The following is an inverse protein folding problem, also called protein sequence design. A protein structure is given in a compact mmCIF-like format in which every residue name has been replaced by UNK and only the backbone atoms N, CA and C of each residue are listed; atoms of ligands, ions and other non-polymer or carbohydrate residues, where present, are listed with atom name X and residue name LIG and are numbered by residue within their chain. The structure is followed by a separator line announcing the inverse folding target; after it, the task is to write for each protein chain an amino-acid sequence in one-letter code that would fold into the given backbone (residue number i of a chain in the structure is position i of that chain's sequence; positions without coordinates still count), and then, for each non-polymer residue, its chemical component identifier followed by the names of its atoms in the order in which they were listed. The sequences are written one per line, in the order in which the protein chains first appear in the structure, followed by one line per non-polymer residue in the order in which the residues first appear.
data_IF_534626982764
#
_entry.id   IF_534626982764
#
_cell.length_a   1.000
_cell.length_b   1.000
_cell.length_c   1.000
_cell.angle_alpha   90.00
_cell.angle_beta   90.00
_cell.angle_gamma   90.00
#
_symmetry.space_group_name_H-M   'P 1'
#
loop_
_entity.id
_entity.type
_entity.pdbx_description
1 polymer ?
#
# COMPACT_ATOMS: atom_id res chain seq x y z
N UNK A 1 0.69 -8.54 -26.99
CA UNK A 1 1.67 -9.47 -26.05
C UNK A 1 0.91 -10.22 -25.00
N UNK A 2 1.48 -11.46 -25.05
CA UNK A 2 1.16 -12.92 -24.09
C UNK A 2 1.29 -12.64 -22.71
N UNK A 3 -0.06 -12.82 -21.91
CA UNK A 3 0.27 -11.92 -20.37
C UNK A 3 1.28 -12.92 -19.82
N UNK A 4 1.82 -12.48 -18.59
CA UNK A 4 2.71 -13.25 -18.17
C UNK A 4 2.13 -13.99 -16.88
N UNK A 5 1.83 -15.29 -16.83
CA UNK A 5 1.54 -16.24 -16.57
C UNK A 5 2.07 -16.39 -14.85
N UNK A 6 3.27 -16.13 -14.97
CA UNK A 6 3.86 -16.14 -13.05
C UNK A 6 3.16 -14.96 -12.50
N UNK A 7 3.20 -13.98 -13.18
CA UNK A 7 2.48 -12.44 -13.00
C UNK A 7 1.32 -12.82 -12.57
N UNK A 8 0.67 -13.01 -13.58
CA UNK A 8 -0.89 -13.01 -13.30
C UNK A 8 -1.82 -13.82 -12.27
N UNK A 9 -0.77 -15.29 -12.21
CA UNK A 9 -0.92 -16.34 -10.78
C UNK A 9 -0.56 -15.63 -9.20
N UNK A 10 0.49 -15.38 -9.27
CA UNK A 10 0.74 -14.35 -7.83
C UNK A 10 -0.10 -13.49 -7.50
N UNK A 11 -0.42 -12.53 -8.63
CA UNK A 11 -1.31 -10.96 -8.40
C UNK A 11 -2.64 -11.96 -7.90
N UNK A 12 -3.10 -13.01 -8.61
CA UNK A 12 -4.39 -13.53 -8.59
C UNK A 12 -4.59 -14.44 -6.90
N UNK A 13 -3.38 -14.70 -6.36
CA UNK A 13 -3.25 -15.67 -5.56
C UNK A 13 -3.26 -14.24 -4.30
N UNK A 14 -2.77 -13.56 -4.25
CA UNK A 14 -2.22 -12.41 -3.31
C UNK A 14 -3.76 -11.49 -3.41
N UNK A 15 -4.34 -11.28 -4.44
CA UNK A 15 -5.96 -10.64 -4.03
C UNK A 15 -6.82 -11.73 -3.77
N UNK A 16 -6.47 -12.77 -3.89
CA UNK A 16 -7.66 -14.00 -3.16
C UNK A 16 -7.28 -14.19 -2.28
N UNK A 17 -6.24 -14.12 -1.27
CA UNK A 17 -5.80 -14.43 -0.13
C UNK A 17 -6.11 -13.48 0.62
N UNK A 18 -6.48 -12.37 0.45
CA UNK A 18 -7.20 -11.26 1.22
C UNK A 18 -8.37 -11.44 1.17
N UNK A 19 -9.44 -11.24 -0.16
CA UNK A 19 -10.61 -11.70 -0.10
C UNK A 19 -10.75 -12.54 0.63
N UNK A 20 -10.52 -13.66 1.14
CA UNK A 20 -10.66 -14.49 1.74
C UNK A 20 -10.66 -14.53 3.39
N UNK A 21 -10.18 -13.49 3.89
CA UNK A 21 -9.91 -13.29 5.11
C UNK A 21 -10.87 -11.58 5.14
N UNK A 22 -11.11 -11.02 3.80
CA UNK A 22 -11.82 -9.89 4.28
C UNK A 22 -13.60 -10.81 3.96
N UNK A 23 -13.66 -11.45 3.98
CA UNK A 23 -15.19 -12.37 3.90
C UNK A 23 -15.43 -13.46 5.23
N UNK A 24 -14.06 -13.56 5.90
CA UNK A 24 -14.23 -14.48 7.23
C UNK A 24 -14.89 -14.18 8.04
N UNK A 25 -16.33 -14.34 8.74
CA UNK A 25 -17.14 -13.72 9.71
C UNK A 25 -16.56 -13.27 10.99
N UNK A 26 -15.09 -13.76 11.22
CA UNK A 26 -14.64 -13.32 12.02
C UNK A 26 -14.22 -11.99 12.09
N UNK A 27 -14.12 -11.16 10.89
CA UNK A 27 -14.05 -9.50 10.07
C UNK A 27 -15.04 -9.15 9.69
N UNK A 28 -16.16 -9.67 10.39
CA UNK A 28 -17.51 -8.76 10.48
C UNK A 28 -17.49 -7.36 11.12
N UNK A 29 -17.71 -6.54 10.63
CA UNK A 29 -17.55 -5.06 10.93
C UNK A 29 -18.99 -4.89 12.33
N UNK A 30 -19.70 -5.70 12.44
CA UNK A 30 -20.86 -5.48 13.17
C UNK A 30 -20.44 -5.65 14.85
N UNK A 31 -19.89 -7.45 14.67
CA UNK A 31 -19.59 -7.77 15.98
C UNK A 31 -18.39 -8.64 15.79
N UNK A 32 -17.35 -8.31 15.45
CA UNK A 32 -15.84 -8.69 15.36
C UNK A 32 -15.34 -7.87 16.69
N UNK A 33 -14.84 -9.08 17.30
CA UNK A 33 -13.97 -8.52 18.47
C UNK A 33 -12.67 -8.36 17.97
N UNK A 34 -12.17 -8.37 16.42
CA UNK A 34 -10.52 -8.16 16.07
C UNK A 34 -10.51 -6.65 15.76
N UNK A 35 -11.56 -6.17 15.99
CA UNK A 35 -11.51 -4.63 15.77
C UNK A 35 -11.28 -4.04 17.29
N UNK A 36 -9.87 -3.29 17.17
CA UNK A 36 -9.47 -2.35 18.78
C UNK A 36 -9.54 -0.92 18.32
N UNK A 37 -10.39 -0.31 19.38
CA UNK A 37 -9.92 1.56 18.65
C UNK A 37 -9.48 2.02 19.81
N UNK A 38 -8.41 2.85 19.57
CA UNK A 38 -7.38 3.34 20.38
C UNK A 38 -6.75 4.72 20.03
N UNK A 39 -6.03 5.25 21.11
CA UNK A 39 -5.62 7.11 20.91
C UNK A 39 -3.90 6.36 20.49
N UNK A 40 -2.92 7.30 19.89
CA UNK A 40 -1.65 6.95 19.61
C UNK A 40 -1.20 7.62 20.88
N UNK A 41 0.09 7.18 21.61
CA UNK A 41 0.67 7.66 22.69
C UNK A 41 1.40 9.16 21.76
N UNK A 42 1.79 9.88 22.59
CA UNK A 42 3.20 11.13 21.87
C UNK A 42 4.62 10.18 21.96
N UNK A 43 4.40 11.23 20.60
CA UNK A 43 6.01 10.08 19.74
C UNK A 43 5.32 9.46 18.60
N UNK A 44 4.34 8.39 18.47
CA UNK A 44 3.76 7.94 17.57
C UNK A 44 2.41 7.97 16.93
N UNK A 45 2.19 9.79 17.34
CA UNK A 45 1.55 10.20 16.27
C UNK A 45 0.83 9.88 14.67
N UNK A 46 1.69 9.47 13.87
CA UNK A 46 1.56 9.10 12.48
C UNK A 46 1.03 8.05 12.32
N UNK A 47 0.82 7.13 12.94
CA UNK A 47 -0.05 5.49 12.23
C UNK A 47 -1.26 5.45 12.63
N UNK A 48 -2.34 4.95 11.16
CA UNK A 48 -3.30 4.99 11.37
C UNK A 48 -3.62 3.86 11.54
N UNK A 49 -3.37 3.09 11.39
CA UNK A 49 -3.78 1.18 12.08
C UNK A 49 -2.56 0.94 12.48
N UNK A 50 -2.18 -0.32 13.04
CA UNK A 50 -1.17 -1.59 12.85
C UNK A 50 -1.88 -2.90 13.22
N UNK A 51 -1.24 -3.63 13.16
CA UNK A 51 -1.18 -5.38 14.05
C UNK A 51 0.00 -5.53 14.66
N UNK A 52 0.16 -6.59 15.14
CA UNK A 52 1.25 -7.56 15.93
C UNK A 52 1.14 -8.56 15.32
N UNK A 53 1.97 -9.19 14.52
CA UNK A 53 2.09 -10.92 13.86
C UNK A 53 1.67 -11.94 14.80
N UNK A 54 2.52 -11.56 16.32
CA UNK A 54 2.51 -12.48 17.10
C UNK A 54 1.03 -12.15 17.65
N UNK A 55 0.39 -11.56 17.65
CA UNK A 55 -1.34 -11.30 18.05
C UNK A 55 -2.40 -12.47 18.04
N UNK A 56 -2.61 -13.66 18.66
CA UNK A 56 -2.91 -14.73 18.69
C UNK A 56 -4.23 -14.70 18.78
N UNK A 57 -4.97 -12.87 19.22
CA UNK A 57 -6.38 -13.05 18.65
C UNK A 57 -6.72 -12.67 17.07
N UNK A 58 -5.12 -12.11 16.69
CA UNK A 58 -5.08 -11.38 15.38
C UNK A 58 -5.97 -10.20 14.87
N UNK A 59 -5.25 -9.40 16.10
CA UNK A 59 -6.41 -7.94 16.47
C UNK A 59 -5.36 -6.70 15.41
N UNK A 60 -6.50 -6.04 14.80
CA UNK A 60 -6.32 -4.92 14.15
C UNK A 60 -6.56 -3.74 15.01
N UNK A 61 -5.60 -2.69 15.04
CA UNK A 61 -5.46 -1.63 16.06
C UNK A 61 -6.09 -0.52 15.25
N UNK A 62 -7.23 0.19 15.12
CA UNK A 62 -7.45 1.20 14.49
C UNK A 62 -7.11 2.87 15.61
N UNK A 63 -6.41 3.92 15.03
CA UNK A 63 -6.14 4.94 15.81
C UNK A 63 -6.84 6.18 15.38
N UNK A 64 -6.85 7.27 16.40
CA UNK A 64 -7.68 8.25 16.01
C UNK A 64 -7.34 8.58 14.02
N UNK A 65 -5.98 8.42 13.99
CA UNK A 65 -5.62 8.94 12.45
C UNK A 65 -6.36 8.12 11.42
N UNK A 66 -6.58 6.65 11.96
CA UNK A 66 -8.02 5.77 10.62
C UNK A 66 -9.58 6.46 10.63
N UNK A 67 -9.95 7.32 11.15
CA UNK A 67 -11.14 8.41 11.29
C UNK A 67 -10.68 9.88 11.14
N UNK A 68 -9.62 10.04 10.75
CA UNK A 68 -9.13 11.48 10.70
C UNK A 68 -9.03 11.74 9.20
N UNK A 69 -9.51 11.81 8.23
CA UNK A 69 -9.53 12.02 6.62
C UNK A 69 -8.61 13.32 6.07
N UNK A 70 -7.23 13.02 5.30
CA UNK A 70 -6.68 14.00 4.68
C UNK A 70 -7.71 14.81 3.73
N UNK A 71 -7.11 15.94 3.70
CA UNK A 71 -7.84 16.89 2.70
C UNK A 71 -7.13 16.74 1.21
N UNK A 72 -7.99 16.03 0.48
CA UNK A 72 -7.88 16.18 -1.08
C UNK A 72 -9.34 16.65 -1.85
N UNK A 73 -8.79 17.68 -2.96
CA UNK A 73 -9.99 18.17 -3.68
C UNK A 73 -10.17 16.74 -4.93
N UNK A 74 -11.26 16.75 -4.85
CA UNK A 74 -11.89 16.13 -6.00
C UNK A 74 -12.58 16.96 -7.36
N UNK A 75 -12.37 16.72 -8.45
CA UNK A 75 -12.92 17.36 -9.83
C UNK A 75 -14.27 17.74 -8.91
N UNK A 76 -14.69 18.65 -9.64
CA UNK A 76 -16.14 18.87 -9.52
C UNK A 76 -16.94 17.84 -10.44
N UNK A 77 -16.69 17.55 -11.52
CA UNK A 77 -17.43 15.94 -12.35
C UNK A 77 -17.81 14.63 -11.39
N UNK A 78 -16.29 14.70 -10.71
CA UNK A 78 -16.34 13.57 -9.37
C UNK A 78 -17.26 13.66 -8.16
N UNK A 79 -17.15 15.10 -8.12
CA UNK A 79 -18.21 15.42 -6.56
C UNK A 79 -19.34 15.05 -6.87
N UNK A 80 -19.90 15.67 -8.14
CA UNK A 80 -21.27 15.72 -9.06
C UNK A 80 -21.81 14.41 -9.24
N UNK A 81 -21.05 12.98 -10.18
CA UNK A 81 -21.30 12.33 -10.15
C UNK A 81 -21.75 11.36 -8.82
N UNK A 82 -20.61 11.44 -7.69
CA UNK A 82 -20.56 10.85 -6.19
C UNK A 82 -20.83 9.73 -6.22
N UNK A 83 -20.33 8.86 -7.16
CA UNK A 83 -19.87 7.61 -7.33
C UNK A 83 -18.47 7.09 -5.86
N UNK A 84 -17.45 7.84 -6.23
CA UNK A 84 -16.50 7.76 -5.66
C UNK A 84 -16.90 8.62 -3.99
N UNK A 85 -16.40 7.54 -2.80
CA UNK A 85 -16.88 7.45 -1.70
C UNK A 85 -15.41 7.55 -1.22
N UNK A 86 -15.09 8.91 -0.89
CA UNK A 86 -13.46 8.93 -0.23
C UNK A 86 -13.26 8.31 1.33
N UNK A 87 -14.09 8.25 2.14
CA UNK A 87 -13.99 8.32 3.24
C UNK A 87 -13.89 6.56 3.46
N UNK A 88 -14.84 6.13 3.10
CA UNK A 88 -14.65 4.84 2.64
C UNK A 88 -13.57 4.46 2.07
N UNK A 89 -13.50 4.78 0.93
CA UNK A 89 -11.62 4.16 -0.18
C UNK A 89 -10.70 4.21 1.33
N UNK A 90 -10.77 5.42 1.73
CA UNK A 90 -9.17 6.23 3.01
C UNK A 90 -9.45 4.78 3.96
N UNK A 91 -10.40 4.41 4.54
CA UNK A 91 -10.25 3.29 5.41
C UNK A 91 -10.11 2.24 5.17
N UNK A 92 -10.75 1.60 3.85
CA UNK A 92 -10.69 0.82 3.33
C UNK A 92 -9.36 -0.12 2.75
N UNK A 93 -8.65 1.10 2.36
CA UNK A 93 -7.33 0.67 1.85
C UNK A 93 -6.21 0.48 3.24
N UNK A 94 -6.40 1.41 3.91
CA UNK A 94 -5.80 1.09 5.28
C UNK A 94 -6.26 -0.37 6.08
N UNK A 95 -7.77 -0.75 5.82
CA UNK A 95 -7.67 -2.05 5.90
C UNK A 95 -7.02 -2.80 5.59
N UNK A 96 -6.71 -2.87 4.18
CA UNK A 96 -5.98 -3.99 3.46
C UNK A 96 -4.72 -3.77 3.56
N UNK A 97 -4.16 -2.82 3.89
CA UNK A 97 -2.65 -2.59 4.26
C UNK A 97 -2.53 -3.44 5.31
N UNK A 98 -3.67 -3.41 6.39
CA UNK A 98 -2.94 -4.28 8.02
C UNK A 98 -3.28 -5.88 7.54
N UNK A 99 -4.77 -6.27 6.57
CA UNK A 99 -4.56 -7.10 6.13
C UNK A 99 -3.73 -8.18 5.62
N UNK A 100 -2.70 -7.36 4.89
CA UNK A 100 -1.85 -7.92 3.93
C UNK A 100 -0.65 -8.24 4.77
N UNK A 101 -0.49 -7.64 6.23
CA UNK A 101 0.68 -7.92 6.68
C UNK A 101 0.44 -9.62 7.47
N UNK A 102 -1.11 -9.49 7.66
CA UNK A 102 -1.59 -10.93 8.63
C UNK A 102 -1.47 -12.06 7.48
N UNK A 103 -1.93 -12.00 6.30
CA UNK A 103 -2.73 -12.99 5.47
C UNK A 103 -0.96 -13.51 4.29
N UNK A 104 -0.55 -12.04 3.65
CA UNK A 104 0.74 -11.96 2.91
C UNK A 104 1.62 -11.81 3.77
N UNK A 105 2.16 -11.74 4.47
CA UNK A 105 3.08 -11.60 5.51
C UNK A 105 4.19 -10.31 4.44
N UNK A 106 2.85 -8.86 4.35
CA UNK A 106 3.86 -7.81 3.96
C UNK A 106 4.59 -7.06 4.87
N UNK A 107 5.48 -6.35 4.16
CA UNK A 107 6.23 -5.76 5.16
C UNK A 107 6.40 -4.27 4.58
N UNK A 108 6.40 -3.07 5.59
CA UNK A 108 6.46 -1.77 5.37
C UNK A 108 7.74 -1.45 4.64
N UNK A 109 8.01 -1.38 3.35
CA UNK A 109 8.72 -1.17 2.29
C UNK A 109 9.31 0.29 1.76
N UNK A 110 7.98 0.68 1.57
CA UNK A 110 7.55 1.77 0.21
C UNK A 110 6.50 2.39 0.94
N UNK A 111 6.19 3.72 1.15
CA UNK A 111 4.59 4.51 1.54
C UNK A 111 4.56 4.84 0.05
N UNK A 112 3.47 4.17 -0.67
CA UNK A 112 3.04 4.70 -2.03
C UNK A 112 1.34 5.56 -1.80
N UNK A 113 0.97 5.88 -0.76
CA UNK A 113 -0.31 6.53 -0.51
C UNK A 113 -1.24 6.19 -1.04
N UNK A 114 -1.00 4.41 -1.07
CA UNK A 114 -2.44 4.17 -1.30
C UNK A 114 -4.04 3.71 -1.03
N UNK A 115 -4.11 4.71 0.27
CA UNK A 115 -5.29 5.42 0.41
C UNK A 115 -5.69 6.66 0.38
N UNK A 116 -4.95 7.35 -0.68
CA UNK A 116 -5.50 8.55 -1.33
C UNK A 116 -6.39 8.51 -2.47
N UNK A 117 -7.41 9.64 -2.56
CA UNK A 117 -8.16 9.43 -3.80
C UNK A 117 -7.23 8.75 -4.91
N UNK A 118 -7.94 8.05 -6.72
CA UNK A 118 -7.59 8.15 -7.89
C UNK A 118 -7.17 9.42 -8.40
N UNK A 119 -5.56 9.37 -9.10
CA UNK A 119 -5.06 10.25 -9.45
C UNK A 119 -5.87 11.25 -10.52
N UNK A 120 -7.13 10.57 -11.16
CA UNK A 120 -7.65 11.23 -12.57
C UNK A 120 -9.20 11.72 -11.50
N UNK A 121 -9.14 11.70 -10.33
CA UNK A 121 -10.35 12.16 -9.66
C UNK A 121 -9.90 13.49 -8.97
N UNK A 122 -8.56 13.70 -8.89
CA UNK A 122 -7.95 14.90 -8.44
C UNK A 122 -7.72 15.71 -9.54
N UNK A 123 -8.70 17.33 -8.29
CA UNK A 123 -8.27 18.37 -9.12
C UNK A 123 -6.97 19.07 -9.51
N UNK A 124 -7.15 19.28 -10.45
CA UNK A 124 -5.91 20.13 -11.43
C UNK A 124 -5.69 21.50 -11.51
N UNK A 125 -6.23 22.30 -11.50
CA UNK A 125 -6.74 23.48 -11.07
C UNK A 125 -5.36 24.61 -10.78
N UNK A 126 -5.06 25.56 -10.86
CA UNK A 126 -3.62 26.25 -10.42
C UNK A 126 -2.78 25.44 -9.74
N UNK A 127 -1.43 25.56 -9.98
CA UNK A 127 -0.29 25.74 -9.16
C UNK A 127 -0.08 24.19 -7.87
N UNK A 128 -0.64 25.00 -6.45
CA UNK A 128 -0.73 24.09 -5.37
C UNK A 128 -1.39 22.44 -5.64
N UNK A 129 -2.55 22.47 -6.69
CA UNK A 129 -3.10 21.53 -6.30
C UNK A 129 -2.45 20.30 -7.55
N UNK A 130 -1.68 21.05 -8.59
CA UNK A 130 -0.72 20.10 -9.37
C UNK A 130 -0.04 19.77 -8.78
N UNK A 131 0.87 20.26 -7.77
CA UNK A 131 2.28 20.03 -6.58
C UNK A 131 1.32 18.62 -6.59
N UNK A 132 0.61 18.42 -5.37
CA UNK A 132 -0.25 17.58 -4.65
C UNK A 132 -0.40 16.65 -5.76
N UNK A 133 -1.11 16.60 -6.74
CA UNK A 133 -0.83 15.65 -8.00
C UNK A 133 0.29 15.09 -8.09
N UNK A 134 1.07 16.01 -8.12
CA UNK A 134 2.31 15.49 -9.05
C UNK A 134 2.86 14.73 -8.31
N UNK A 135 2.99 14.67 -6.99
CA UNK A 135 3.98 14.03 -6.13
C UNK A 135 2.87 13.06 -5.59
N UNK A 136 1.22 13.06 -5.55
CA UNK A 136 0.72 11.27 -5.39
C UNK A 136 1.06 10.47 -6.75
N UNK A 137 1.19 11.13 -8.16
CA UNK A 137 1.63 10.62 -9.35
C UNK A 137 3.20 9.79 -9.12
N UNK A 138 4.00 10.21 -8.15
CA UNK A 138 4.93 10.30 -8.26
C UNK A 138 5.47 8.57 -6.92
N UNK A 139 4.60 8.85 -5.62
CA UNK A 139 4.57 7.88 -5.31
C UNK A 139 3.44 6.99 -5.62
N UNK A 140 2.42 7.00 -6.35
CA UNK A 140 1.72 5.60 -6.21
C UNK A 140 2.10 5.20 -8.41
N UNK A 141 2.62 5.45 -9.00
CA UNK A 141 3.27 4.98 -10.05
C UNK A 141 4.90 5.10 -10.07
N UNK A 142 5.40 5.55 -9.04
CA UNK A 142 6.98 5.80 -9.57
C UNK A 142 7.56 4.93 -8.59
N UNK A 143 7.30 5.39 -6.96
CA UNK A 143 7.81 4.45 -6.03
C UNK A 143 7.95 2.73 -5.95
N UNK A 144 8.52 2.44 -5.49
CA UNK A 144 9.16 1.05 -5.77
C UNK A 144 8.61 0.69 -6.71
N UNK A 145 8.80 1.23 -8.16
CA UNK A 145 9.01 0.44 -9.32
C UNK A 145 9.72 0.65 -10.23
N UNK A 146 9.83 -0.13 -11.47
CA UNK A 146 10.36 -0.27 -12.62
C UNK A 146 11.02 1.71 -12.75
N UNK A 147 10.51 2.31 -12.53
CA UNK A 147 10.23 4.02 -13.10
C UNK A 147 11.09 4.82 -11.70
N UNK A 148 11.45 4.01 -10.32
CA UNK A 148 12.24 5.00 -9.15
C UNK A 148 13.66 4.93 -9.89
N UNK A 149 14.08 6.09 -9.72
CA UNK A 149 15.60 6.38 -9.35
C UNK A 149 15.97 5.01 -9.34
N UNK A 150 17.13 4.00 -9.39
CA UNK A 150 17.89 3.21 -9.18
C UNK A 150 18.94 3.38 -7.74
N UNK A 151 19.22 5.09 -7.63
CA UNK A 151 19.57 5.81 -6.41
C UNK A 151 19.09 5.75 -5.33
N UNK A 152 17.66 5.73 -5.27
CA UNK A 152 16.66 5.94 -4.64
C UNK A 152 15.52 4.69 -4.03
N UNK A 153 15.82 3.54 -4.84
CA UNK A 153 15.59 2.62 -4.75
C UNK A 153 15.65 1.61 -3.33
N UNK A 154 14.73 1.18 -2.71
CA UNK A 154 14.59 0.83 -0.80
C UNK A 154 15.27 1.74 -0.27
N UNK A 155 15.36 2.96 -0.28
CA UNK A 155 15.90 4.20 0.37
C UNK A 155 14.60 4.90 1.47
N UNK A 156 14.97 5.21 2.29
CA UNK A 156 14.17 6.02 3.04
C UNK A 156 13.91 7.53 3.09
N UNK A 157 13.34 8.48 3.39
CA UNK A 157 13.99 10.13 2.95
C UNK A 157 13.81 10.31 4.50
N UNK A 158 15.22 10.54 5.32
CA UNK A 158 15.44 10.95 6.63
C UNK A 158 15.97 12.60 6.71
N UNK A 159 15.01 13.10 7.18
CA UNK A 159 15.49 15.07 7.36
C UNK A 159 15.42 15.78 6.47
N UNK A 160 16.61 15.35 5.46
CA UNK A 160 16.80 15.90 3.93
C UNK A 160 17.94 14.91 3.00
N UNK A 161 17.90 13.60 3.70
CA UNK A 161 18.91 12.72 2.93
C UNK A 161 18.01 11.51 2.46
N UNK A 162 18.23 11.01 1.59
CA UNK A 162 18.04 9.20 1.12
C UNK A 162 19.14 8.00 1.47
N UNK A 163 18.50 7.53 2.73
CA UNK A 163 18.83 6.23 3.18
C UNK A 163 18.67 5.09 2.97
N UNK A 164 19.71 4.30 2.72
CA UNK A 164 19.34 2.86 2.70
C UNK A 164 18.45 2.31 3.82
N UNK A 165 17.34 1.47 4.08
CA UNK A 165 16.87 0.74 4.46
C UNK A 165 17.46 0.13 5.87
N UNK A 166 17.19 -0.07 7.06
CA UNK A 166 17.81 -0.61 8.01
C UNK A 166 16.98 -1.39 8.91
N UNK A 167 17.19 -2.37 9.37
CA UNK A 167 16.54 -3.25 10.05
C UNK A 167 15.94 -2.66 11.57
N UNK A 168 16.01 -1.30 11.49
CA UNK A 168 15.37 -0.18 13.00
C UNK A 168 13.77 -0.10 11.86
N UNK A 169 13.96 -0.18 10.72
CA UNK A 169 12.78 0.18 9.69
C UNK A 169 11.67 -0.82 9.10
N UNK A 170 11.83 -1.77 10.09
CA UNK A 170 11.13 -2.82 10.10
C UNK A 170 11.95 -4.13 9.43
N UNK A 171 10.98 -5.03 8.80
CA UNK A 171 11.80 -6.60 8.46
C UNK A 171 11.79 -6.62 6.76
N UNK A 172 11.33 -5.11 6.10
CA UNK A 172 11.51 -4.93 4.61
C UNK A 172 12.90 -4.94 4.27
N UNK A 173 13.97 -4.53 4.13
CA UNK A 173 15.14 -4.76 4.32
C UNK A 173 15.77 -6.39 3.96
N UNK A 174 15.42 -6.89 5.13
CA UNK A 174 15.28 -8.55 5.09
C UNK A 174 14.96 -9.15 4.04
N UNK A 175 13.54 -8.74 3.96
CA UNK A 175 12.44 -9.60 2.75
C UNK A 175 13.25 -9.27 1.58
N UNK A 176 13.16 -7.72 0.95
CA UNK A 176 14.16 -7.86 -0.27
C UNK A 176 15.52 -8.77 -0.61
N UNK A 177 16.16 -8.62 0.47
CA UNK A 177 17.31 -9.41 0.63
C UNK A 177 17.28 -11.00 -0.02
N UNK A 178 16.26 -11.46 0.71
CA UNK A 178 15.83 -13.00 1.04
C UNK A 178 14.99 -13.12 -0.75
N UNK A 179 14.25 -12.20 -0.78
CA UNK A 179 13.72 -12.36 -2.47
C UNK A 179 14.80 -12.30 -3.27
N UNK A 180 15.36 -10.91 -3.84
CA UNK A 180 16.61 -11.19 -4.48
C UNK A 180 17.64 -11.83 -4.32
N UNK A 181 17.88 -12.58 -3.74
CA UNK A 181 18.87 -13.73 -2.82
C UNK A 181 20.40 -12.83 -3.11
N UNK A 182 20.52 -11.54 -2.57
CA UNK A 182 21.59 -10.85 -2.38
C UNK A 182 21.82 -9.83 -1.15
N UNK A 183 22.73 -10.11 -0.54
CA UNK A 183 24.12 -9.58 0.45
C UNK A 183 23.81 -8.19 0.79
N UNK A 184 23.69 -7.41 -0.07
CA UNK A 184 23.36 -5.99 0.22
C UNK A 184 22.13 -5.36 -0.71
N UNK A 185 21.68 -4.24 -0.52
CA UNK A 185 20.91 -3.85 -1.04
C UNK A 185 21.27 -3.21 -2.29
N UNK A 186 22.10 -2.74 -2.08
CA UNK A 186 22.93 -2.29 -3.64
C UNK A 186 23.09 -3.15 -4.57
N UNK A 187 23.06 -4.03 -4.76
CA UNK A 187 23.11 -5.77 -6.23
C UNK A 187 21.75 -6.42 -5.33
N UNK A 188 20.54 -5.90 -5.10
CA UNK A 188 19.34 -6.00 -4.82
C UNK A 188 18.57 -4.96 -5.20
N UNK A 189 19.25 -4.00 -6.14
CA UNK A 189 18.69 -2.95 -6.94
C UNK A 189 18.75 -3.54 -8.29
N UNK A 190 20.21 -4.08 -8.51
CA UNK A 190 20.17 -4.51 -9.65
C UNK A 190 19.38 -5.85 -10.27
N UNK A 191 18.85 -6.36 -9.39
CA UNK A 191 18.27 -7.82 -9.54
C UNK A 191 16.71 -7.02 -9.29
N UNK A 192 16.17 -6.51 -9.26
CA UNK A 192 15.20 -5.73 -9.35
C UNK A 192 14.74 -5.10 -10.51
N UNK A 193 15.50 -4.54 -11.19
CA UNK A 193 15.10 -4.17 -12.63
C UNK A 193 15.41 -5.01 -13.47
N UNK A 194 16.43 -6.16 -13.43
CA UNK A 194 16.78 -7.16 -14.61
C UNK A 194 15.64 -8.15 -14.37
N UNK A 195 15.36 -8.58 -12.96
CA UNK A 195 14.00 -9.52 -13.09
C UNK A 195 12.57 -9.42 -12.62
N UNK A 196 11.63 -9.31 -13.29
CA UNK A 196 10.47 -8.74 -13.49
C UNK A 196 9.60 -10.08 -12.41
N UNK A 197 10.16 -10.97 -12.22
CA UNK A 197 9.96 -12.21 -11.07
C UNK A 197 9.75 -11.72 -10.10
N UNK A 198 11.35 -11.48 -9.89
CA UNK A 198 11.93 -11.03 -8.36
C UNK A 198 11.20 -9.52 -8.04
N UNK A 199 10.90 -8.63 -9.00
CA UNK A 199 10.33 -7.03 -8.98
C UNK A 199 9.03 -7.04 -8.31
N UNK A 200 8.18 -8.30 -9.07
CA UNK A 200 7.03 -8.49 -8.55
C UNK A 200 6.52 -9.23 -7.11
N UNK A 201 7.38 -9.82 -7.22
CA UNK A 201 7.37 -10.54 -5.64
C UNK A 201 7.62 -9.57 -4.42
N UNK A 202 9.08 -8.53 -4.57
CA UNK A 202 9.33 -7.41 -3.72
C UNK A 202 8.06 -6.86 -3.99
N UNK A 203 7.47 -6.09 -4.98
CA UNK A 203 6.35 -5.28 -4.69
C UNK A 203 5.42 -5.81 -3.74
N UNK A 204 5.13 -7.34 -4.11
CA UNK A 204 3.52 -7.76 -3.31
C UNK A 204 3.91 -8.19 -1.99
N UNK A 205 4.98 -7.97 -2.07
CA UNK A 205 5.62 -7.72 -0.24
C UNK A 205 5.59 -6.53 0.36
N UNK A 206 5.76 -5.69 -0.49
CA UNK A 206 5.26 -4.42 -0.12
C UNK A 206 3.83 -3.82 0.08
N UNK A 207 3.26 -3.63 1.94
CA UNK A 207 1.58 -3.43 1.98
C UNK A 207 0.83 -2.44 1.24
N UNK A 208 1.37 -1.36 1.41
CA UNK A 208 1.07 -0.12 0.57
C UNK A 208 0.83 -0.28 -0.94
N UNK A 209 2.02 -1.28 -2.00
CA UNK A 209 1.67 -1.78 -3.14
C UNK A 209 0.55 -2.59 -3.49
N UNK A 210 0.36 -3.63 -2.38
CA UNK A 210 -1.05 -4.21 -2.44
C UNK A 210 -1.99 -3.80 -1.83
N UNK A 211 -2.03 -2.65 -1.15
CA UNK A 211 -3.69 -1.64 -0.97
C UNK A 211 -3.90 -1.55 -2.41
N UNK A 212 -2.92 -0.48 -3.05
CA UNK A 212 -3.08 0.23 -3.97
C UNK A 212 -3.21 -0.54 -5.19
N UNK A 213 -2.87 -1.85 -5.30
CA UNK A 213 -3.57 -2.94 -6.37
C UNK A 213 -5.10 -3.19 -6.20
N UNK A 214 -5.28 -3.86 -5.41
CA UNK A 214 -6.45 -3.85 -4.78
C UNK A 214 -7.44 -3.10 -5.21
N UNK A 215 -6.98 -1.77 -4.63
CA UNK A 215 -8.01 -0.77 -4.79
C UNK A 215 -8.31 -0.12 -6.08
N UNK A 216 -7.32 -0.34 -7.21
CA UNK A 216 -7.30 -0.12 -8.29
C UNK A 216 -8.25 -1.21 -8.97
N UNK A 217 -7.63 -2.41 -9.00
CA UNK A 217 -8.73 -3.68 -9.64
C UNK A 217 -9.99 -3.52 -8.55
N UNK A 218 -10.43 -3.21 -7.56
CA UNK A 218 -11.54 -3.25 -7.58
C UNK A 218 -12.48 -1.64 -8.19
N UNK A 219 -11.83 -0.78 -8.75
CA UNK A 219 -12.42 0.02 -10.14
C UNK A 219 -12.75 -0.10 -10.49
N UNK A 220 -12.52 -1.30 -11.28
CA UNK A 220 -12.67 -1.69 -12.99
C UNK A 220 -14.24 -2.81 -12.29
N UNK A 221 -14.80 -1.95 -13.29
CA UNK A 221 -15.91 -3.15 -14.00
C UNK A 221 -15.75 -4.03 -14.92
N UNK A 222 -15.60 -5.55 -13.85
CA UNK A 222 -15.77 -6.60 -15.04
C UNK A 222 -17.06 -7.20 -15.47
N UNK A 223 -17.14 -6.31 -16.67
CA UNK A 223 -18.51 -6.40 -16.75
C UNK A 223 -18.35 -7.92 -17.89
N UNK A 224 -18.67 -9.11 -17.66
CA UNK A 224 -18.19 -10.30 -19.14
C UNK A 224 -19.08 -10.05 -20.48
N UNK A 225 -18.73 -9.53 -21.34
CA UNK A 225 -19.16 -9.57 -22.76
C UNK A 225 -19.92 -10.91 -22.55
#
# INVERSE_FOLDING_TARGET
KVPDDRLREVTKKAVTDLYQELIDPSMSPIDSKRYVIGVNRMGNESASAFMFEADPARRIFLTEQFFRLPTYRLKLSAQRAGEFKFPQHYRAAILIHELSHMVLKTDDIAYVDSQAPFIDLLEDAPTYRLRIRNELIYQQQKTLSFQTDRDKLFKQLEEDSWRDLRRTDGNGKQTILRISGKSTLEKARDVFYEDVHKRADIMLKNADSVALLVTLLGRERFVKP
#
